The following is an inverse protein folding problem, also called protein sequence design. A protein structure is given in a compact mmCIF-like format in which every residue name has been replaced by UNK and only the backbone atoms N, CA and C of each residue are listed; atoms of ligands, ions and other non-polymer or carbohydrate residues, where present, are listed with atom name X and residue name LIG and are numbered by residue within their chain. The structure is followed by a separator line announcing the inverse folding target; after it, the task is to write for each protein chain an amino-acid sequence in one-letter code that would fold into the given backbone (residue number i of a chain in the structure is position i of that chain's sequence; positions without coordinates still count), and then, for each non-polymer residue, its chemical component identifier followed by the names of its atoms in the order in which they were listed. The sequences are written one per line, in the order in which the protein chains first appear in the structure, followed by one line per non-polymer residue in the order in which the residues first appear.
data_IF_548014065419
#
_entry.id   IF_548014065419
#
_cell.length_a   1.000
_cell.length_b   1.000
_cell.length_c   1.000
_cell.angle_alpha   90.00
_cell.angle_beta   90.00
_cell.angle_gamma   90.00
#
_symmetry.space_group_name_H-M   'P 1'
#
loop_
_entity.id
_entity.type
_entity.pdbx_description
1 polymer ?
#
# COMPACT_ATOMS: atom_id res chain seq x y z
N UNK A 1 -40.23 -20.14 34.86
CA UNK A 1 -39.77 -20.58 32.95
C UNK A 1 -38.68 -21.37 33.45
N UNK A 2 -38.53 -22.69 32.80
CA UNK A 2 -37.33 -23.86 33.43
C UNK A 2 -36.21 -23.72 32.00
N UNK A 3 -35.59 -22.72 31.65
CA UNK A 3 -34.41 -22.48 30.87
C UNK A 3 -33.29 -22.64 31.52
N UNK A 4 -32.87 -23.23 32.82
CA UNK A 4 -31.02 -23.27 32.84
C UNK A 4 -30.47 -24.54 32.27
N UNK A 5 -31.26 -25.27 32.18
CA UNK A 5 -30.80 -26.97 31.21
C UNK A 5 -30.56 -26.34 29.78
N UNK A 6 -31.46 -25.43 29.39
CA UNK A 6 -30.76 -25.39 28.06
C UNK A 6 -29.60 -24.20 28.07
N UNK A 7 -29.50 -23.51 28.38
CA UNK A 7 -28.46 -22.17 28.98
C UNK A 7 -27.17 -22.68 29.02
N UNK A 8 -27.13 -24.07 30.05
CA UNK A 8 -25.80 -24.56 30.59
C UNK A 8 -25.36 -25.73 28.89
N UNK A 9 -26.34 -26.30 28.24
CA UNK A 9 -26.15 -26.50 27.51
C UNK A 9 -25.92 -25.85 25.54
N UNK A 10 -26.03 -24.75 25.76
CA UNK A 10 -25.91 -23.86 25.00
C UNK A 10 -24.22 -23.74 24.46
N UNK A 11 -23.81 -23.10 25.81
CA UNK A 11 -22.90 -21.75 26.29
C UNK A 11 -21.60 -23.39 26.47
N UNK A 12 -21.76 -24.75 27.27
CA UNK A 12 -20.55 -25.55 27.37
C UNK A 12 -20.35 -26.26 25.57
N UNK A 13 -21.25 -25.79 24.71
CA UNK A 13 -21.16 -26.34 23.59
C UNK A 13 -20.19 -25.91 22.48
N UNK A 14 -18.53 -26.09 22.43
CA UNK A 14 -18.13 -25.39 21.85
C UNK A 14 -18.60 -25.68 19.89
N UNK A 15 -19.58 -24.77 19.19
CA UNK A 15 -19.75 -24.54 18.30
C UNK A 15 -18.71 -24.80 17.18
N UNK A 16 -18.43 -25.11 16.01
CA UNK A 16 -17.97 -25.62 15.05
C UNK A 16 -17.83 -23.73 14.47
N UNK A 17 -16.50 -23.54 13.85
CA UNK A 17 -16.14 -22.54 13.57
C UNK A 17 -17.05 -22.09 11.97
N UNK A 18 -18.03 -21.09 11.86
CA UNK A 18 -18.30 -20.61 10.61
C UNK A 18 -17.75 -20.31 9.57
N UNK A 19 -17.24 -21.58 8.66
CA UNK A 19 -16.36 -21.37 7.58
C UNK A 19 -17.56 -20.98 6.15
N UNK A 20 -17.42 -19.12 5.76
CA UNK A 20 -18.49 -18.70 5.08
C UNK A 20 -18.01 -19.18 3.50
N UNK A 21 -16.63 -19.67 3.45
CA UNK A 21 -16.51 -20.19 1.85
C UNK A 21 -16.94 -21.54 1.75
N UNK A 22 -17.09 -22.48 2.78
CA UNK A 22 -18.51 -23.42 2.56
C UNK A 22 -19.95 -23.41 2.48
N UNK A 23 -19.87 -22.37 3.15
CA UNK A 23 -21.55 -21.87 3.08
C UNK A 23 -21.75 -21.69 2.04
N UNK A 24 -21.21 -20.97 1.23
CA UNK A 24 -21.07 -20.37 -0.60
C UNK A 24 -20.92 -21.08 -1.73
N UNK A 25 -20.07 -22.28 -1.14
CA UNK A 25 -20.18 -23.37 -2.11
C UNK A 25 -21.39 -24.57 -2.04
N UNK A 26 -22.29 -24.06 -1.01
CA UNK A 26 -23.42 -25.55 -0.71
C UNK A 26 -24.25 -24.69 -1.42
N UNK A 27 -24.74 -25.65 -3.03
CA UNK A 27 -25.75 -25.19 -3.59
C UNK A 27 -25.36 -24.52 -4.99
N UNK A 28 -23.98 -24.27 -5.15
CA UNK A 28 -23.04 -23.93 -6.58
C UNK A 28 -22.53 -25.13 -7.22
N UNK A 29 -22.47 -25.71 -8.60
CA UNK A 29 -21.74 -26.66 -9.05
C UNK A 29 -20.21 -25.73 -9.29
N UNK A 30 -19.70 -24.86 -8.51
CA UNK A 30 -18.36 -24.30 -8.74
C UNK A 30 -17.67 -25.43 -8.10
N UNK A 31 -16.95 -25.83 -8.79
CA UNK A 31 -15.19 -26.88 -8.42
C UNK A 31 -14.71 -26.03 -7.44
N UNK A 32 -14.05 -26.49 -6.68
CA UNK A 32 -13.16 -25.56 -6.07
C UNK A 32 -12.42 -24.27 -7.03
N UNK A 33 -11.94 -23.63 -6.59
CA UNK A 33 -10.56 -22.90 -7.59
C UNK A 33 -9.81 -22.68 -6.91
N UNK A 34 -8.77 -23.99 -7.49
CA UNK A 34 -7.34 -23.58 -6.75
C UNK A 34 -6.45 -22.70 -6.19
N UNK A 35 -6.64 -22.32 -5.26
CA UNK A 35 -6.05 -21.77 -4.39
C UNK A 35 -4.58 -21.59 -5.03
N UNK A 36 -4.41 -20.62 -5.49
CA UNK A 36 -3.01 -19.99 -6.13
C UNK A 36 -1.78 -20.21 -4.90
N UNK A 37 -0.59 -20.77 -5.37
CA UNK A 37 0.29 -21.14 -3.92
C UNK A 37 0.97 -19.46 -3.79
N UNK A 38 1.10 -19.23 -2.66
CA UNK A 38 1.46 -18.27 -2.19
C UNK A 38 2.90 -17.67 -2.83
N UNK A 39 2.87 -17.01 -3.84
CA UNK A 39 4.23 -16.62 -4.97
C UNK A 39 5.00 -16.60 -3.89
N UNK A 40 5.89 -17.54 -4.06
CA UNK A 40 7.75 -17.69 -3.55
C UNK A 40 8.21 -16.66 -4.36
N UNK A 41 8.91 -15.54 -3.79
CA UNK A 41 9.91 -14.87 -4.62
C UNK A 41 9.23 -12.95 -4.60
N UNK A 42 8.88 -12.32 -2.97
CA UNK A 42 9.43 -11.43 -3.27
C UNK A 42 10.75 -11.16 -2.81
N UNK A 43 11.85 -10.92 -3.55
CA UNK A 43 13.20 -10.85 -2.51
C UNK A 43 12.45 -9.53 -1.65
N UNK A 44 13.17 -9.76 -0.44
CA UNK A 44 12.90 -9.31 1.05
C UNK A 44 12.75 -7.57 0.37
N UNK A 45 11.96 -6.80 0.97
CA UNK A 45 11.55 -5.91 0.61
C UNK A 45 12.38 -5.01 1.55
N UNK A 46 13.36 -4.52 1.54
CA UNK A 46 13.93 -3.62 2.51
C UNK A 46 13.13 -2.85 2.99
N UNK A 47 12.40 -3.04 4.24
CA UNK A 47 11.36 -1.87 4.78
C UNK A 47 12.09 -0.90 5.20
N UNK A 48 11.66 0.42 4.47
CA UNK A 48 12.76 1.32 4.14
C UNK A 48 11.64 2.12 5.84
N UNK A 49 10.99 1.63 6.74
CA UNK A 49 10.54 2.24 7.33
C UNK A 49 10.81 3.05 8.57
N UNK A 50 12.18 3.38 9.11
CA UNK A 50 12.70 4.31 9.66
C UNK A 50 12.92 5.38 9.11
N UNK A 51 13.42 5.28 7.65
CA UNK A 51 13.67 6.88 6.87
C UNK A 51 12.39 7.45 6.52
N UNK A 52 10.96 6.49 6.44
CA UNK A 52 9.34 7.41 6.08
C UNK A 52 8.97 7.72 7.35
N UNK A 53 9.43 6.85 8.92
CA UNK A 53 9.39 7.91 9.90
C UNK A 53 9.94 9.15 10.32
N UNK A 54 10.95 8.80 9.61
CA UNK A 54 11.97 10.13 10.03
C UNK A 54 11.57 11.54 8.99
N UNK A 55 11.26 10.86 7.82
CA UNK A 55 10.49 12.07 6.99
C UNK A 55 8.90 12.22 7.32
N UNK A 56 8.46 11.42 8.06
CA UNK A 56 7.28 12.21 8.09
C UNK A 56 7.29 12.72 10.05
N UNK A 57 8.09 12.72 10.46
CA UNK A 57 8.25 13.61 11.85
C UNK A 57 9.23 14.93 11.14
N UNK A 58 10.27 15.06 10.80
CA UNK A 58 10.65 16.26 9.97
C UNK A 58 9.27 16.77 8.85
N UNK A 59 8.28 16.17 8.15
CA UNK A 59 7.34 17.31 7.67
C UNK A 59 6.44 17.86 9.24
N UNK A 60 6.12 17.02 10.05
CA UNK A 60 5.30 17.23 11.34
C UNK A 60 6.46 18.94 11.90
N UNK A 61 7.46 18.68 12.17
CA UNK A 61 8.63 19.73 12.33
C UNK A 61 8.42 20.72 11.97
N UNK A 62 8.69 20.93 10.46
CA UNK A 62 8.47 22.20 9.48
C UNK A 62 7.04 22.74 9.42
N UNK A 63 5.64 21.92 9.40
CA UNK A 63 4.65 22.89 9.63
C UNK A 63 4.82 23.04 10.61
N UNK A 64 4.96 23.03 11.96
CA UNK A 64 4.85 23.40 12.90
C UNK A 64 5.61 24.74 13.11
N UNK A 65 7.10 24.99 12.90
CA UNK A 65 7.66 25.84 12.73
C UNK A 65 6.93 27.05 11.63
N UNK A 66 6.38 26.46 10.67
CA UNK A 66 5.78 27.48 9.70
C UNK A 66 4.53 28.32 10.52
N UNK A 67 3.37 27.14 11.31
CA UNK A 67 2.93 27.71 12.35
C UNK A 67 3.04 28.92 12.92
N UNK A 68 4.35 28.77 13.81
CA UNK A 68 5.25 29.23 14.79
C UNK A 68 5.15 30.75 14.03
N UNK A 69 5.91 30.88 12.98
CA UNK A 69 6.66 31.97 12.29
C UNK A 69 5.59 33.20 11.68
N UNK A 70 3.96 32.38 11.16
CA UNK A 70 3.35 33.10 10.85
C UNK A 70 2.54 33.79 12.23
N UNK A 71 2.68 33.23 13.01
CA UNK A 71 2.39 33.59 14.36
C UNK A 71 2.59 34.79 14.88
N UNK A 72 3.80 34.59 14.92
CA UNK A 72 5.65 35.66 15.28
C UNK A 72 5.44 36.83 14.31
N UNK A 73 4.83 36.81 13.26
CA UNK A 73 4.99 37.57 12.66
C UNK A 73 6.65 37.65 11.82
N UNK A 74 7.06 36.65 11.59
CA UNK A 74 8.52 36.21 11.03
C UNK A 74 8.51 35.39 9.41
N UNK A 75 9.40 36.11 8.86
CA UNK A 75 9.16 35.81 7.44
C UNK A 75 9.13 34.17 7.55
N UNK A 76 8.55 33.54 6.53
CA UNK A 76 8.35 32.12 6.16
C UNK A 76 9.60 30.88 6.50
N UNK A 77 9.73 30.39 7.42
CA UNK A 77 10.83 29.27 6.71
C UNK A 77 10.76 28.31 5.30
N UNK A 78 12.50 28.14 5.24
CA UNK A 78 11.92 27.84 3.49
C UNK A 78 11.68 26.22 3.32
N UNK A 79 10.72 25.96 2.46
CA UNK A 79 10.02 24.79 2.31
C UNK A 79 11.26 23.97 2.43
N UNK A 80 10.60 22.63 3.28
CA UNK A 80 11.66 21.27 3.61
C UNK A 80 12.03 20.60 2.07
N UNK A 81 12.86 20.40 1.63
CA UNK A 81 13.53 19.59 0.75
C UNK A 81 12.67 18.10 0.55
N UNK A 82 12.65 17.85 -1.10
CA UNK A 82 11.08 16.81 -1.38
C UNK A 82 11.99 15.70 -1.10
N UNK A 83 11.14 15.28 0.22
CA UNK A 83 11.34 13.50 0.36
C UNK A 83 11.18 12.90 -0.78
N UNK A 84 12.47 12.14 -1.57
CA UNK A 84 12.52 11.26 -2.34
C UNK A 84 12.15 9.98 -1.76
N UNK A 85 11.13 8.90 -3.03
CA UNK A 85 11.10 7.94 -2.08
C UNK A 85 11.96 6.74 -2.78
N UNK A 86 12.74 5.69 -2.04
CA UNK A 86 13.59 5.33 -2.12
C UNK A 86 13.09 4.23 -3.21
N UNK A 87 11.89 3.76 -2.81
CA UNK A 87 11.35 2.51 -3.82
C UNK A 87 10.34 3.12 -4.99
N UNK A 88 10.63 4.28 -5.22
CA UNK A 88 10.38 4.54 -6.68
C UNK A 88 11.47 4.84 -8.09
N UNK A 89 11.11 3.88 -8.82
CA UNK A 89 12.06 3.65 -10.09
C UNK A 89 11.95 4.94 -10.98
N UNK A 90 13.06 5.52 -11.37
CA UNK A 90 13.00 6.46 -11.68
C UNK A 90 13.15 6.25 -14.38
N UNK A 91 12.29 6.75 -14.72
CA UNK A 91 11.91 6.10 -16.31
C UNK A 91 12.96 7.30 -16.61
N UNK A 92 14.34 6.54 -17.54
CA UNK A 92 15.25 6.78 -18.14
C UNK A 92 14.62 7.91 -19.40
N UNK A 93 13.83 8.01 -19.75
CA UNK A 93 13.28 8.52 -21.20
C UNK A 93 12.49 9.58 -20.73
N UNK A 94 11.64 9.83 -19.39
CA UNK A 94 11.13 11.01 -19.49
C UNK A 94 11.33 11.67 -18.22
N UNK A 95 11.76 10.67 -17.23
CA UNK A 95 12.76 10.98 -16.09
C UNK A 95 12.15 11.42 -14.64
N UNK A 96 10.48 10.67 -15.00
CA UNK A 96 9.40 10.86 -14.13
C UNK A 96 9.57 9.02 -13.64
N UNK A 97 9.25 9.51 -12.09
CA UNK A 97 9.22 8.72 -10.88
C UNK A 97 8.20 7.54 -10.64
N UNK A 98 7.91 6.25 -10.72
CA UNK A 98 7.08 5.37 -10.54
C UNK A 98 7.29 4.40 -9.45
N UNK A 99 6.50 3.95 -8.89
CA UNK A 99 6.32 2.37 -7.96
C UNK A 99 6.50 1.56 -9.14
N UNK A 100 7.24 0.45 -8.23
CA UNK A 100 7.92 -1.14 -9.87
C UNK A 100 6.43 -1.56 -10.26
N UNK A 101 5.74 -1.30 -10.10
CA UNK A 101 4.46 -2.14 -11.25
C UNK A 101 3.76 -0.95 -11.95
N UNK A 102 4.14 0.42 -11.88
CA UNK A 102 3.42 1.47 -13.09
C UNK A 102 4.82 1.75 -13.39
N UNK A 103 6.07 1.34 -12.72
CA UNK A 103 7.71 1.62 -13.55
C UNK A 103 7.38 0.32 -14.84
N UNK A 104 7.62 -0.34 -14.25
CA UNK A 104 6.81 -1.99 -15.92
C UNK A 104 6.57 -1.33 -16.62
N UNK A 105 4.87 -0.93 -16.66
CA UNK A 105 4.42 -0.38 -17.60
C UNK A 105 4.64 0.39 -18.55
N UNK A 106 5.05 1.71 -17.47
CA UNK A 106 5.31 3.12 -18.04
C UNK A 106 6.97 2.98 -19.35
N UNK A 107 7.52 2.48 -18.52
CA UNK A 107 8.88 2.18 -19.47
C UNK A 107 9.06 1.82 -20.78
N UNK A 108 8.06 0.64 -20.89
CA UNK A 108 7.79 0.18 -21.93
C UNK A 108 6.61 1.33 -23.08
N UNK A 109 6.04 1.47 -22.66
CA UNK A 109 5.43 2.71 -23.02
C UNK A 109 5.89 3.98 -23.65
N UNK A 110 6.97 4.41 -22.90
CA UNK A 110 7.93 5.47 -22.99
C UNK A 110 9.10 5.52 -23.79
N UNK A 111 9.49 4.39 -23.75
CA UNK A 111 10.75 3.85 -24.41
C UNK A 111 9.90 4.08 -26.06
N UNK A 112 8.92 3.15 -26.48
CA UNK A 112 8.26 3.10 -27.98
C UNK A 112 7.77 4.91 -28.19
N UNK A 113 7.36 5.63 -26.96
CA UNK A 113 7.33 6.76 -27.43
C UNK A 113 7.98 7.69 -28.03
N UNK A 114 9.13 7.91 -26.76
CA UNK A 114 10.71 7.79 -27.15
C UNK A 114 11.70 7.58 -28.50
N UNK A 115 11.18 6.42 -29.23
CA UNK A 115 11.76 6.48 -30.43
C UNK A 115 10.82 6.87 -31.47
N UNK A 116 9.32 7.04 -31.26
CA UNK A 116 8.52 7.81 -32.45
C UNK A 116 9.04 9.36 -32.45
N UNK A 117 9.16 9.52 -31.17
CA UNK A 117 9.27 11.40 -31.46
C UNK A 117 10.65 11.68 -31.96
N UNK A 118 11.84 10.50 -31.85
CA UNK A 118 13.26 10.67 -32.12
C UNK A 118 13.01 10.47 -33.83
N UNK A 119 12.24 10.31 -34.44
CA UNK A 119 12.45 9.79 -35.83
C UNK A 119 11.12 11.15 -36.36
N UNK A 120 10.22 11.79 -35.83
CA UNK A 120 9.25 12.63 -35.89
C UNK A 120 9.65 14.35 -35.84
N UNK A 121 11.12 14.15 -35.24
CA UNK A 121 12.02 15.54 -35.36
C UNK A 121 12.57 15.76 -36.51
#
# INVERSE_FOLDING_TARGET
MRHGPICKKVFNKKRKPFNSLKQRLQGTEITTVKKQPPRKNQMERKSNWRQHHEDFINAIQSAKQVTKAIKEGQPLPPPPPPSVNPDYIQCPYCLRRFNETAAQKHIKFCEEQAARRAFAA
#
